data_IF_583121594567
#
_entry.id   IF_583121594567
#
_cell.length_a   1.000
_cell.length_b   1.000
_cell.length_c   1.000
_cell.angle_alpha   90.00
_cell.angle_beta   90.00
_cell.angle_gamma   90.00
#
_symmetry.space_group_name_H-M   'P 1'
#
loop_
_entity.id
_entity.type
_entity.pdbx_description
1 polymer ?
#
# COMPACT_ATOMS: atom_id res chain seq x y z
N UNK A 1 25.28 35.40 2.73
CA UNK A 1 25.53 34.09 1.75
C UNK A 1 23.88 34.12 1.05
N UNK A 2 23.66 34.93 -0.51
CA UNK A 2 22.32 34.86 -0.62
C UNK A 2 22.24 33.28 -1.23
N UNK A 3 21.55 31.87 -1.23
CA UNK A 3 21.00 31.21 -1.89
C UNK A 3 20.17 31.58 -3.34
N UNK A 4 21.17 31.71 -4.14
CA UNK A 4 20.40 31.86 -5.67
C UNK A 4 19.46 30.58 -6.47
N UNK A 5 18.11 30.33 -6.21
CA UNK A 5 17.93 29.00 -6.77
C UNK A 5 18.35 28.52 -8.27
N UNK A 6 18.40 27.34 -8.67
CA UNK A 6 18.86 26.98 -9.45
C UNK A 6 18.44 27.49 -10.82
N UNK A 7 18.88 27.92 -12.27
CA UNK A 7 18.28 27.85 -13.59
C UNK A 7 17.24 26.86 -13.57
N UNK A 8 16.70 27.10 -14.67
CA UNK A 8 15.55 25.94 -14.83
C UNK A 8 15.81 25.19 -15.65
N UNK A 9 15.78 23.86 -15.64
CA UNK A 9 15.94 22.96 -16.85
C UNK A 9 15.17 22.85 -18.06
N UNK A 10 15.95 22.91 -19.13
CA UNK A 10 14.78 23.03 -20.59
C UNK A 10 13.83 22.33 -20.60
N UNK A 11 13.04 22.45 -20.84
CA UNK A 11 11.77 21.27 -20.76
C UNK A 11 12.15 20.65 -22.46
N UNK A 12 12.33 19.41 -22.67
CA UNK A 12 12.59 18.40 -24.29
C UNK A 12 11.45 19.10 -25.30
N UNK A 13 11.77 19.92 -25.55
CA UNK A 13 11.02 20.07 -27.24
C UNK A 13 11.33 18.66 -28.14
N UNK A 14 9.94 18.23 -28.56
CA UNK A 14 10.08 17.59 -29.37
C UNK A 14 9.68 16.19 -28.53
N UNK A 15 8.25 15.67 -28.40
CA UNK A 15 7.38 14.20 -28.44
C UNK A 15 7.77 14.02 -29.92
N UNK A 16 8.09 12.62 -30.39
CA UNK A 16 7.83 12.01 -31.54
C UNK A 16 6.23 11.60 -31.58
N UNK A 17 6.19 11.81 -32.88
CA UNK A 17 4.43 12.03 -33.71
C UNK A 17 4.50 10.51 -33.49
N UNK A 18 4.24 9.51 -32.24
CA UNK A 18 3.23 8.45 -32.63
C UNK A 18 2.61 7.91 -34.02
N UNK A 19 2.81 7.13 -34.97
CA UNK A 19 2.26 6.75 -36.25
C UNK A 19 0.77 6.41 -35.67
N UNK A 20 -0.22 6.82 -36.53
CA UNK A 20 -1.48 6.56 -36.14
C UNK A 20 -1.83 4.84 -35.90
N UNK A 21 -2.29 4.61 -34.81
CA UNK A 21 -2.96 3.06 -34.30
C UNK A 21 -4.04 3.26 -34.78
N UNK A 22 -4.81 2.07 -35.86
CA UNK A 22 -6.01 2.09 -36.21
C UNK A 22 -6.73 1.76 -35.34
N UNK A 23 -7.97 2.36 -34.96
CA UNK A 23 -9.03 2.47 -34.21
C UNK A 23 -9.62 1.17 -33.68
N UNK A 24 -9.74 0.50 -32.40
CA UNK A 24 -10.14 -0.52 -32.47
C UNK A 24 -11.65 -0.33 -32.47
N UNK A 25 -12.24 -1.59 -33.17
CA UNK A 25 -13.63 -1.65 -33.65
C UNK A 25 -14.39 -1.33 -32.27
N UNK A 26 -15.73 -0.36 -32.46
CA UNK A 26 -16.39 0.32 -31.71
C UNK A 26 -17.40 -0.67 -30.96
N UNK A 27 -16.63 -0.93 -29.31
CA UNK A 27 -17.46 -1.67 -28.32
C UNK A 27 -18.94 -1.65 -28.34
N UNK A 28 -19.77 -2.67 -28.69
CA UNK A 28 -21.47 -2.48 -29.15
C UNK A 28 -22.03 -1.47 -27.78
N UNK A 29 -22.70 -1.20 -28.43
CA UNK A 29 -23.45 -0.06 -27.57
C UNK A 29 -24.90 -1.09 -27.31
N UNK A 30 -24.76 -1.45 -26.25
CA UNK A 30 -26.03 -2.33 -25.49
C UNK A 30 -26.93 -1.35 -24.89
N UNK A 31 -28.21 -1.73 -26.11
CA UNK A 31 -29.21 -1.22 -25.35
C UNK A 31 -29.63 -0.50 -24.38
N UNK A 32 -29.87 0.44 -23.52
CA UNK A 32 -30.66 0.53 -22.42
C UNK A 32 -32.47 -0.41 -22.45
N UNK A 33 -32.44 -1.62 -21.96
CA UNK A 33 -33.61 -2.28 -21.68
C UNK A 33 -33.70 -2.64 -20.60
N UNK A 34 -34.83 -1.96 -20.09
CA UNK A 34 -35.72 -2.50 -19.23
C UNK A 34 -35.50 -3.47 -17.80
N UNK A 35 -36.10 -2.71 -16.47
CA UNK A 35 -36.66 -3.37 -15.39
C UNK A 35 -35.85 -4.52 -14.45
N UNK A 36 -34.44 -3.66 -14.34
CA UNK A 36 -34.13 -4.21 -12.87
C UNK A 36 -34.80 -4.85 -11.88
N UNK A 37 -34.95 -6.09 -11.59
CA UNK A 37 -36.37 -6.26 -10.57
C UNK A 37 -35.45 -5.68 -9.58
N UNK A 38 -36.73 -5.28 -8.72
CA UNK A 38 -36.37 -4.86 -7.07
C UNK A 38 -35.59 -5.35 -6.50
N UNK A 39 -34.52 -5.66 -6.41
CA UNK A 39 -33.77 -6.13 -5.53
C UNK A 39 -34.17 -6.12 -4.14
N UNK A 40 -34.66 -7.26 -3.49
CA UNK A 40 -34.71 -7.24 -2.21
C UNK A 40 -33.31 -6.92 -1.76
N UNK A 41 -32.90 -5.31 -1.09
CA UNK A 41 -31.75 -5.10 -0.87
C UNK A 41 -31.65 -5.95 1.08
N UNK A 42 -31.31 -6.93 1.10
CA UNK A 42 -30.63 -7.86 2.18
C UNK A 42 -29.70 -6.40 2.65
N UNK A 43 -29.83 -6.08 3.66
CA UNK A 43 -29.76 -5.46 4.38
C UNK A 43 -28.17 -6.16 5.39
N UNK A 44 -27.13 -5.20 5.20
CA UNK A 44 -26.01 -5.81 6.13
C UNK A 44 -25.34 -4.90 6.59
N UNK A 45 -25.40 -6.07 7.46
CA UNK A 45 -24.70 -5.58 9.28
C UNK A 45 -23.44 -5.99 8.93
N UNK A 46 -22.79 -4.98 9.94
CA UNK A 46 -20.86 -4.97 10.35
C UNK A 46 -20.68 -4.20 11.10
N UNK A 47 -19.28 -4.34 11.59
CA UNK A 47 -19.06 -3.59 12.60
C UNK A 47 -18.33 -2.41 12.10
N UNK A 48 -18.33 -1.06 12.88
CA UNK A 48 -17.66 0.23 12.54
C UNK A 48 -15.81 -0.27 12.44
N UNK A 49 -15.56 0.08 10.90
CA UNK A 49 -13.53 0.12 11.34
C UNK A 49 -12.75 0.62 11.94
N UNK A 50 -13.54 1.66 12.73
CA UNK A 50 -13.04 2.71 13.81
C UNK A 50 -13.55 2.01 15.15
N UNK A 51 -14.76 2.17 15.61
CA UNK A 51 -15.13 1.88 17.10
C UNK A 51 -15.54 0.47 17.34
N UNK A 52 -16.09 0.06 16.61
CA UNK A 52 -16.74 -1.29 16.15
C UNK A 52 -18.08 -1.39 16.63
N UNK A 53 -18.78 -0.53 16.96
CA UNK A 53 -20.07 -0.37 16.91
C UNK A 53 -21.02 -1.32 15.23
N UNK A 54 -22.12 -1.85 16.27
CA UNK A 54 -22.88 -2.62 14.60
C UNK A 54 -23.03 -1.35 13.49
N UNK A 55 -23.25 -0.93 12.53
CA UNK A 55 -24.30 -0.71 11.65
C UNK A 55 -24.01 -1.63 10.30
N UNK A 56 -25.13 -0.76 9.54
CA UNK A 56 -25.60 -0.94 8.21
C UNK A 56 -24.59 0.09 7.15
N UNK A 57 -23.92 1.09 7.16
CA UNK A 57 -24.11 2.14 6.44
C UNK A 57 -22.20 1.95 6.28
N UNK A 58 -22.12 1.62 4.75
CA UNK A 58 -20.69 0.98 4.16
C UNK A 58 -20.80 2.45 3.60
N UNK A 59 -19.28 2.32 3.36
CA UNK A 59 -18.72 3.48 1.53
C UNK A 59 -18.92 2.55 0.36
N UNK A 60 -20.17 3.66 0.06
CA UNK A 60 -20.93 3.66 -1.25
C UNK A 60 -19.26 3.04 -2.47
N UNK A 61 -18.58 3.93 -2.70
CA UNK A 61 -17.51 3.83 -3.69
C UNK A 61 -16.78 2.50 -3.15
N UNK A 62 -16.50 1.93 -2.23
CA UNK A 62 -15.79 0.72 -1.86
C UNK A 62 -16.34 -0.13 -2.24
N UNK A 63 -17.79 -0.41 -1.73
CA UNK A 63 -18.75 -1.57 -2.35
C UNK A 63 -19.00 -1.23 -3.55
N UNK A 64 -19.05 -0.46 -4.18
CA UNK A 64 -18.94 -0.74 -6.12
C UNK A 64 -17.93 -1.32 -6.74
N UNK A 65 -16.46 -1.11 -5.77
CA UNK A 65 -15.36 -1.97 -5.88
C UNK A 65 -15.17 -3.23 -5.40
N UNK A 66 -16.38 -3.94 -4.59
CA UNK A 66 -16.49 -5.53 -4.03
C UNK A 66 -15.85 -5.37 -2.36
N UNK A 67 -16.31 -4.17 -1.68
CA UNK A 67 -15.45 -4.13 -0.86
C UNK A 67 -16.25 -3.64 0.46
N UNK A 68 -16.83 -4.26 1.34
CA UNK A 68 -17.75 -3.64 2.20
C UNK A 68 -16.86 -3.19 3.28
N UNK A 69 -16.57 -1.86 3.47
CA UNK A 69 -15.91 -1.22 4.95
C UNK A 69 -17.11 -0.38 5.39
N UNK A 70 -17.60 -0.62 6.47
CA UNK A 70 -18.21 -0.38 7.40
C UNK A 70 -18.07 1.09 8.09
N UNK A 71 -18.94 2.10 8.49
CA UNK A 71 -18.75 3.10 9.15
C UNK A 71 -20.07 4.08 9.91
N UNK A 72 -19.63 3.94 11.18
CA UNK A 72 -21.18 4.10 11.94
C UNK A 72 -21.88 5.45 11.80
N UNK A 73 -20.92 6.42 11.23
CA UNK A 73 -21.38 7.70 11.16
C UNK A 73 -19.84 8.50 10.16
N UNK A 74 -20.22 9.45 9.32
CA UNK A 74 -19.53 10.55 8.79
C UNK A 74 -18.35 11.10 9.49
N UNK A 75 -18.38 11.27 10.61
CA UNK A 75 -17.11 11.60 11.67
C UNK A 75 -15.81 10.16 11.72
N UNK A 76 -16.63 8.85 11.84
CA UNK A 76 -15.28 7.99 11.81
C UNK A 76 -14.83 8.15 10.25
N UNK A 77 -15.59 8.09 9.14
CA UNK A 77 -14.95 8.19 7.87
C UNK A 77 -14.43 9.38 7.70
N UNK A 78 -14.43 10.48 8.08
CA UNK A 78 -13.55 11.65 7.64
C UNK A 78 -12.69 11.03 8.97
N UNK A 79 -12.08 10.89 9.94
CA UNK A 79 -10.53 10.37 10.99
C UNK A 79 -9.89 9.67 9.91
N UNK A 80 -10.49 9.00 9.07
CA UNK A 80 -9.62 8.38 8.13
C UNK A 80 -9.51 8.54 6.47
N UNK A 81 -10.06 9.35 6.13
CA UNK A 81 -10.56 9.96 4.61
C UNK A 81 -9.51 10.26 3.68
N UNK A 82 -8.26 10.86 5.21
CA UNK A 82 -7.14 11.73 4.16
C UNK A 82 -6.46 10.46 3.60
N UNK A 83 -6.15 9.50 4.10
CA UNK A 83 -5.58 8.00 3.62
C UNK A 83 -6.15 7.28 2.91
N UNK A 84 -7.88 6.57 3.08
CA UNK A 84 -8.75 6.21 2.48
C UNK A 84 -8.87 6.22 1.34
N UNK A 85 -9.36 7.78 0.97
CA UNK A 85 -9.86 8.13 -0.62
C UNK A 85 -8.75 7.86 -1.40
N UNK A 86 -7.56 7.11 -1.26
CA UNK A 86 -6.13 7.02 -1.59
C UNK A 86 -6.52 6.02 -2.40
N UNK A 87 -7.02 5.04 -1.87
CA UNK A 87 -7.48 3.53 -2.07
C UNK A 87 -8.92 3.75 -2.41
N UNK A 88 -9.48 4.25 -2.36
CA UNK A 88 -11.37 4.20 -2.09
C UNK A 88 -11.55 4.42 -3.76
N UNK A 89 -12.49 3.09 -3.34
CA UNK A 89 -13.35 3.08 -4.85
C UNK A 89 -12.39 2.20 -6.20
N UNK A 90 -10.96 2.04 -5.65
CA UNK A 90 -10.51 1.49 -6.98
C UNK A 90 -10.35 -0.12 -6.88
N UNK A 91 -10.49 -0.75 -8.00
CA UNK A 91 -10.01 -2.34 -7.82
C UNK A 91 -8.65 -2.39 -7.66
N UNK A 92 -8.11 -2.17 -6.45
CA UNK A 92 -6.96 -2.79 -6.20
C UNK A 92 -5.75 -3.86 -6.70
N UNK A 93 -7.06 -4.55 -8.05
CA UNK A 93 -6.08 -5.42 -8.98
C UNK A 93 -7.07 -5.66 -10.39
N UNK A 94 -5.85 -5.19 -11.41
CA UNK A 94 -5.21 -4.82 -11.61
C UNK A 94 -4.63 -3.15 -11.07
N UNK A 95 -5.48 -2.75 -10.49
CA UNK A 95 -4.69 -1.15 -10.34
C UNK A 95 -3.56 -1.06 -9.26
N UNK A 96 -2.66 -0.27 -9.72
CA UNK A 96 -1.89 0.16 -8.98
C UNK A 96 -2.22 0.90 -7.49
N UNK A 97 -1.21 0.42 -6.65
CA UNK A 97 -1.15 1.45 -5.55
C UNK A 97 -1.47 2.84 -5.92
N UNK A 98 -1.97 3.52 -4.75
CA UNK A 98 -1.77 4.68 -4.98
C UNK A 98 -0.32 5.41 -5.49
N UNK A 99 -0.26 6.14 -6.54
CA UNK A 99 0.71 6.65 -7.16
C UNK A 99 1.32 7.26 -6.07
N UNK A 100 2.70 7.95 -6.02
CA UNK A 100 3.11 9.11 -5.14
C UNK A 100 2.80 10.02 -5.05
N UNK A 101 2.58 10.53 -3.59
CA UNK A 101 1.52 12.07 -3.49
C UNK A 101 3.04 12.92 -3.89
N UNK A 102 2.97 14.07 -4.39
CA UNK A 102 4.14 15.28 -4.68
C UNK A 102 4.71 15.53 -3.13
N UNK A 103 4.75 15.17 -2.36
CA UNK A 103 6.14 15.29 -1.39
C UNK A 103 6.53 13.75 -0.94
N UNK A 104 5.99 12.72 -1.58
CA UNK A 104 6.92 11.49 -1.69
C UNK A 104 7.77 11.04 -2.45
N UNK A 105 7.22 11.95 -3.78
CA UNK A 105 8.38 12.16 -4.72
C UNK A 105 9.37 13.22 -4.86
N UNK A 106 9.03 14.43 -4.53
CA UNK A 106 10.27 15.20 -3.47
C UNK A 106 11.09 14.78 -2.66
N UNK A 107 10.81 14.33 -1.82
CA UNK A 107 11.50 13.62 -0.91
C UNK A 107 12.16 12.40 -0.88
N UNK A 108 11.59 11.77 -2.43
CA UNK A 108 12.49 10.31 -2.88
C UNK A 108 13.67 11.33 -3.74
N UNK A 109 13.55 12.44 -4.70
CA UNK A 109 14.42 13.17 -5.42
C UNK A 109 15.23 14.06 -4.73
N UNK A 110 15.06 14.33 -3.69
CA UNK A 110 15.70 15.15 -2.71
C UNK A 110 16.78 14.21 -2.04
N UNK A 111 16.67 13.01 -1.99
CA UNK A 111 17.72 12.10 -1.08
C UNK A 111 17.79 10.85 -2.14
N UNK A 112 17.85 10.63 -3.44
CA UNK A 112 18.31 10.16 -4.18
C UNK A 112 19.40 9.21 -4.12
N UNK A 113 20.34 10.18 -3.71
CA UNK A 113 22.00 9.79 -3.68
C UNK A 113 21.84 9.55 -1.95
N UNK A 114 21.67 9.21 -1.08
CA UNK A 114 21.75 9.18 0.16
C UNK A 114 21.97 7.61 0.53
N UNK A 115 22.88 6.97 0.98
CA UNK A 115 22.83 5.55 0.99
C UNK A 115 21.95 4.77 2.46
N UNK A 116 21.62 3.86 1.90
CA UNK A 116 20.67 2.95 3.13
C UNK A 116 20.55 1.47 2.40
N UNK A 117 20.45 0.81 3.62
CA UNK A 117 20.53 -0.35 3.67
C UNK A 117 19.30 -0.78 3.31
N UNK A 118 19.72 -1.81 2.12
CA UNK A 118 18.83 -2.79 1.52
C UNK A 118 18.35 -4.05 2.17
N UNK A 119 16.82 -4.75 1.60
CA UNK A 119 16.65 -5.80 1.97
C UNK A 119 17.49 -6.41 2.36
N UNK A 120 18.39 -7.48 1.51
CA UNK A 120 19.53 -7.88 1.36
C UNK A 120 21.01 -7.27 1.68
N UNK A 121 20.93 -6.81 2.66
CA UNK A 121 21.98 -5.91 4.07
C UNK A 121 23.16 -5.08 2.67
N UNK A 122 22.96 -5.37 1.76
CA UNK A 122 23.95 -4.11 0.79
C UNK A 122 23.49 -2.69 1.15
N UNK A 123 24.74 -1.70 1.34
CA UNK A 123 24.41 -0.01 1.49
C UNK A 123 24.54 0.22 0.01
N UNK A 124 23.03 1.09 -0.61
CA UNK A 124 23.21 1.22 -1.78
C UNK A 124 22.35 2.63 -1.61
N UNK A 125 22.15 3.53 -2.88
CA UNK A 125 21.37 5.14 -2.52
C UNK A 125 20.08 4.29 -3.41
N UNK A 126 19.25 5.27 -3.79
CA UNK A 126 18.00 4.40 -4.78
C UNK A 126 18.62 4.84 -6.09
N UNK A 127 19.18 6.04 -6.53
CA UNK A 127 20.01 6.08 -7.85
C UNK A 127 20.47 4.68 -7.82
N UNK A 128 21.96 4.04 -7.35
CA UNK A 128 22.32 2.88 -7.21
C UNK A 128 21.50 1.74 -7.42
N UNK A 129 20.63 1.80 -7.19
CA UNK A 129 19.05 0.59 -6.85
C UNK A 129 18.69 0.29 -8.62
N UNK A 130 18.16 1.65 -8.51
CA UNK A 130 17.50 2.04 -9.69
C UNK A 130 18.12 1.77 -10.95
N UNK A 131 19.56 1.70 -10.74
CA UNK A 131 20.74 1.72 -12.05
C UNK A 131 20.59 0.30 -12.49
N UNK A 132 21.00 -0.22 -10.81
CA UNK A 132 20.91 -2.02 -11.28
C UNK A 132 19.62 -2.44 -11.67
N UNK A 133 18.57 -2.20 -11.30
CA UNK A 133 17.57 -2.00 -12.04
C UNK A 133 16.96 -2.33 -13.65
N UNK A 134 18.04 -1.35 -14.28
CA UNK A 134 18.38 -0.93 -16.15
C UNK A 134 17.23 0.58 -15.63
N UNK A 135 17.25 1.26 -14.92
CA UNK A 135 16.76 2.64 -15.04
C UNK A 135 18.14 3.87 -15.20
N UNK A 136 18.08 3.88 -16.51
CA UNK A 136 19.32 4.87 -16.33
C UNK A 136 19.56 5.94 -15.51
N UNK A 137 20.71 6.42 -14.70
CA UNK A 137 20.72 7.54 -14.06
C UNK A 137 19.96 8.49 -14.65
N UNK A 138 20.17 9.31 -15.46
CA UNK A 138 19.65 10.41 -16.39
C UNK A 138 17.87 10.64 -16.68
N UNK A 139 17.62 9.39 -16.58
CA UNK A 139 16.13 8.93 -16.73
C UNK A 139 15.16 9.24 -14.71
N UNK A 140 16.24 9.03 -13.67
CA UNK A 140 15.76 8.08 -12.39
C UNK A 140 14.61 9.41 -11.83
N UNK A 141 14.92 11.34 -12.21
CA UNK A 141 14.03 11.82 -11.71
C UNK A 141 12.99 12.14 -12.48
N UNK A 142 13.14 11.89 -13.83
CA UNK A 142 11.77 11.72 -14.42
C UNK A 142 10.91 10.70 -14.62
N UNK A 143 11.74 9.86 -13.95
CA UNK A 143 11.08 8.02 -13.78
C UNK A 143 10.47 8.32 -12.13
N UNK A 144 10.69 8.86 -10.98
CA UNK A 144 10.15 9.29 -10.02
C UNK A 144 8.62 10.37 -10.07
N UNK A 145 8.58 11.27 -11.62
CA UNK A 145 7.77 12.19 -11.50
C UNK A 145 6.75 11.40 -12.44
N UNK A 146 6.65 10.64 -13.28
CA UNK A 146 5.86 9.91 -13.97
C UNK A 146 5.19 9.10 -13.17
N UNK A 147 6.20 8.52 -11.59
CA UNK A 147 4.67 7.89 -10.73
C UNK A 147 4.45 8.64 -9.88
N UNK A 148 4.32 9.84 -10.29
CA UNK A 148 3.69 10.81 -9.19
C UNK A 148 2.07 11.03 -9.30
N UNK A 149 1.07 11.44 -8.52
CA UNK A 149 -0.26 11.66 -9.00
C UNK A 149 -0.25 12.71 -9.56
N UNK A 150 -1.21 12.58 -10.77
CA UNK A 150 -1.92 13.74 -11.60
C UNK A 150 -0.35 14.08 -13.09
N UNK A 151 0.12 12.65 -12.91
CA UNK A 151 1.01 12.88 -13.75
C UNK A 151 0.37 11.43 -15.34
N UNK A 152 0.89 11.64 -16.19
CA UNK A 152 0.45 10.46 -17.22
C UNK A 152 1.46 9.49 -16.86
N UNK A 153 1.18 8.02 -16.88
CA UNK A 153 1.72 7.22 -16.21
C UNK A 153 2.12 6.23 -17.44
N UNK A 154 3.71 6.20 -18.24
CA UNK A 154 4.14 5.27 -19.35
C UNK A 154 3.85 3.73 -19.33
N UNK A 155 3.91 2.97 -18.22
CA UNK A 155 4.06 2.09 -17.88
C UNK A 155 2.77 1.48 -17.28
N UNK A 156 2.32 0.50 -17.72
CA UNK A 156 1.23 -0.16 -17.15
C UNK A 156 1.00 -0.55 -15.64
N UNK A 157 0.14 -0.98 -14.78
CA UNK A 157 -0.45 -0.78 -13.25
C UNK A 157 0.23 -1.84 -12.93
N UNK A 158 1.03 -2.95 -12.70
CA UNK A 158 1.57 -3.67 -12.37
C UNK A 158 3.19 -3.68 -12.31
N UNK A 159 3.47 -3.00 -13.44
CA UNK A 159 5.22 -2.58 -13.45
C UNK A 159 5.35 -1.93 -12.85
N UNK A 160 4.33 -0.48 -12.78
CA UNK A 160 4.28 0.63 -11.99
C UNK A 160 4.23 0.25 -10.25
N UNK A 161 3.71 -1.03 -10.00
CA UNK A 161 3.54 -0.75 -8.92
C UNK A 161 5.00 -1.57 -7.96
N UNK A 162 5.68 -2.02 -8.64
CA UNK A 162 7.02 -2.98 -8.14
C UNK A 162 8.11 -1.54 -7.92
N UNK A 163 8.16 -0.47 -8.56
CA UNK A 163 8.80 0.86 -8.43
C UNK A 163 8.23 1.96 -7.69
N UNK A 164 6.78 1.37 -7.35
CA UNK A 164 6.25 2.52 -6.45
C UNK A 164 6.31 1.49 -5.07
N UNK A 165 6.55 0.24 -5.03
CA UNK A 165 7.05 -0.39 -3.72
C UNK A 165 8.78 -0.17 -3.22
N UNK A 166 9.58 -0.61 -4.36
CA UNK A 166 10.95 -0.23 -3.79
C UNK A 166 11.09 1.15 -3.38
N UNK A 167 10.62 2.49 -4.56
CA UNK A 167 10.59 4.04 -4.11
C UNK A 167 10.12 3.65 -2.26
N UNK A 168 8.88 3.50 -1.80
CA UNK A 168 8.41 3.46 -0.65
C UNK A 168 9.35 2.95 0.13
N UNK A 169 9.65 1.46 -0.34
CA UNK A 169 10.12 1.41 0.75
C UNK A 169 11.91 1.26 1.18
N UNK A 170 12.69 2.53 0.01
CA UNK A 170 13.56 2.71 0.29
C UNK A 170 13.75 4.12 0.85
N UNK A 171 12.55 4.99 1.04
CA UNK A 171 12.49 5.93 1.49
C UNK A 171 12.32 5.54 3.21
N UNK A 172 11.63 5.02 3.33
CA UNK A 172 10.83 4.31 4.59
C UNK A 172 12.68 4.32 5.68
N UNK A 173 13.65 3.05 5.04
CA UNK A 173 14.73 2.69 5.51
C UNK A 173 15.23 3.83 5.64
N UNK A 174 15.76 4.90 4.72
CA UNK A 174 16.40 6.16 5.51
C UNK A 174 16.01 6.75 6.32
N UNK A 175 14.75 6.80 6.53
CA UNK A 175 13.94 7.63 7.82
C UNK A 175 14.04 6.61 8.97
N UNK A 176 14.53 5.21 8.94
CA UNK A 176 13.85 4.21 10.05
C UNK A 176 15.24 3.68 9.61
N UNK A 177 16.47 4.32 10.54
CA UNK A 177 17.94 3.67 10.13
C UNK A 177 18.49 2.89 11.40
N UNK A 178 17.57 2.51 12.87
CA UNK A 178 17.41 2.03 13.59
C UNK A 178 16.81 0.76 13.73
N UNK A 179 16.02 0.67 11.97
CA UNK A 179 14.88 -0.44 12.34
C UNK A 179 13.89 -0.79 13.18
N UNK A 180 13.34 0.75 13.74
CA UNK A 180 12.38 0.93 14.66
C UNK A 180 11.21 1.67 14.04
N UNK A 181 9.81 0.89 13.43
CA UNK A 181 9.43 1.55 12.69
C UNK A 181 8.13 2.59 14.29
N UNK A 182 8.63 2.10 15.06
CA UNK A 182 7.63 2.79 16.31
C UNK A 182 8.58 4.44 16.41
N UNK A 183 10.00 4.23 16.18
CA UNK A 183 10.05 5.98 16.15
C UNK A 183 9.73 6.71 14.97
N UNK A 184 9.15 6.32 13.48
CA UNK A 184 9.04 7.44 12.48
C UNK A 184 7.56 6.68 12.20
N UNK A 185 6.67 6.39 12.79
CA UNK A 185 5.07 5.97 12.77
C UNK A 185 4.40 7.39 12.50
N UNK A 186 4.98 8.15 13.77
CA UNK A 186 3.78 9.53 13.36
C UNK A 186 4.39 10.63 12.58
N UNK A 187 5.09 10.34 11.79
CA UNK A 187 6.10 11.21 10.77
C UNK A 187 6.04 10.53 9.15
N UNK A 188 5.84 9.09 9.44
CA UNK A 188 5.84 8.46 8.00
C UNK A 188 4.46 8.35 7.32
N UNK A 189 4.43 8.89 5.67
CA UNK A 189 3.52 8.24 5.17
C UNK A 189 2.66 6.92 5.31
N UNK A 190 1.41 6.99 5.12
CA UNK A 190 0.87 5.41 5.74
C UNK A 190 0.78 4.50 4.74
N UNK A 191 1.19 4.83 3.20
CA UNK A 191 1.29 3.97 2.11
C UNK A 191 2.71 3.35 2.36
N UNK A 192 3.74 4.55 2.68
CA UNK A 192 4.90 3.66 3.22
C UNK A 192 4.88 2.40 4.01
N UNK A 193 4.62 2.49 5.11
CA UNK A 193 4.20 1.75 6.17
C UNK A 193 3.59 0.81 5.80
N UNK A 194 2.45 0.72 5.01
CA UNK A 194 1.30 -0.17 4.89
C UNK A 194 2.15 -1.00 3.87
N UNK A 195 3.18 -0.64 2.50
CA UNK A 195 4.07 -1.06 2.10
C UNK A 195 4.61 -2.22 2.53
N UNK A 196 5.51 -2.06 3.18
CA UNK A 196 6.48 -2.80 4.20
C UNK A 196 5.97 -3.57 4.36
N UNK A 197 4.87 -3.89 5.93
CA UNK A 197 4.16 -4.48 6.39
C UNK A 197 3.32 -5.29 5.59
N UNK A 198 3.06 -4.66 4.42
CA UNK A 198 2.45 -6.21 3.15
C UNK A 198 3.93 -6.66 2.55
N UNK A 199 4.60 -5.95 2.36
CA UNK A 199 6.11 -6.84 1.41
C UNK A 199 5.96 -8.33 2.29
N UNK A 200 6.56 -7.80 3.98
CA UNK A 200 6.88 -8.65 4.88
C UNK A 200 5.98 -9.79 5.56
N UNK A 201 4.85 -9.14 5.37
CA UNK A 201 3.88 -10.62 5.39
C UNK A 201 3.11 -11.43 4.68
N UNK A 202 4.03 -10.37 3.08
CA UNK A 202 3.53 -11.19 1.87
C UNK A 202 4.49 -10.85 0.68
N UNK A 203 5.85 -11.26 0.56
CA UNK A 203 6.78 -11.06 -0.24
C UNK A 203 6.74 -10.97 -1.58
N UNK A 204 5.11 -11.70 -2.09
CA UNK A 204 4.42 -11.75 -3.54
C UNK A 204 4.12 -10.85 -4.34
N UNK A 205 4.33 -9.76 -3.87
CA UNK A 205 3.41 -8.16 -4.36
C UNK A 205 4.58 -7.75 -5.60
N UNK A 206 3.45 -7.24 -6.23
CA UNK A 206 2.12 -7.51 -6.47
C UNK A 206 1.57 -8.92 -6.18
N UNK A 207 0.35 -9.00 -5.97
CA UNK A 207 -0.57 -10.17 -6.10
C UNK A 207 -1.88 -9.93 -6.86
N UNK A 208 -2.74 -10.88 -6.97
CA UNK A 208 -3.84 -10.78 -7.91
C UNK A 208 -4.57 -11.34 -7.24
N UNK A 209 -4.54 -11.71 -6.00
CA UNK A 209 -5.77 -12.21 -4.63
C UNK A 209 -6.60 -11.48 -4.66
N UNK A 210 -7.80 -12.14 -4.73
CA UNK A 210 -8.99 -11.55 -4.13
C UNK A 210 -9.34 -10.81 -3.10
N UNK A 211 -8.76 -11.48 -1.96
CA UNK A 211 -8.74 -10.87 -0.76
C UNK A 211 -7.65 -9.47 -0.26
N UNK A 212 -6.45 -9.73 -1.30
CA UNK A 212 -5.61 -8.32 -1.16
C UNK A 212 -6.44 -6.90 -1.13
N UNK A 213 -6.70 -6.70 -2.30
CA UNK A 213 -7.55 -5.58 -1.99
C UNK A 213 -8.33 -4.93 -0.53
N UNK A 214 -9.05 -6.06 -0.12
CA UNK A 214 -9.73 -5.85 1.06
C UNK A 214 -9.13 -5.85 2.66
N UNK A 215 -7.98 -6.74 2.11
CA UNK A 215 -7.08 -6.77 3.54
C UNK A 215 -6.24 -5.29 3.33
N UNK A 216 -5.69 -4.74 1.97
CA UNK A 216 -5.04 -3.28 1.83
C UNK A 216 -6.05 -1.78 2.15
N UNK A 217 -6.77 -2.56 2.14
CA UNK A 217 -7.87 -1.11 2.84
C UNK A 217 -7.89 -1.12 4.32
N UNK A 218 -7.91 -2.43 4.58
CA UNK A 218 -7.80 -2.58 6.32
C UNK A 218 -6.84 -2.32 6.74
N UNK A 219 -5.58 -2.61 6.05
CA UNK A 219 -4.10 -1.98 6.51
C UNK A 219 -4.20 -0.37 6.79
N UNK A 220 -4.70 0.24 5.75
CA UNK A 220 -4.43 1.38 5.38
C UNK A 220 -5.28 2.29 6.36
N UNK A 221 -6.46 1.70 6.64
CA UNK A 221 -7.37 2.29 7.98
C UNK A 221 -6.21 1.82 8.96
N UNK A 222 -6.48 1.14 9.61
CA UNK A 222 -5.59 0.48 10.76
C UNK A 222 -4.26 1.61 10.96
N UNK A 223 -3.28 1.89 10.19
CA UNK A 223 -1.85 2.41 10.11
C UNK A 223 -2.51 4.01 9.84
N UNK A 224 -3.31 4.42 9.71
CA UNK A 224 -4.09 5.74 9.66
C UNK A 224 -4.06 6.34 11.24
N UNK A 225 -4.66 5.34 11.40
CA UNK A 225 -5.41 5.42 12.83
C UNK A 225 -4.15 5.55 14.14
N UNK A 226 -3.28 4.20 13.87
CA UNK A 226 -2.45 4.22 14.62
C UNK A 226 -1.17 5.15 14.44
N UNK A 227 -0.81 5.86 13.27
CA UNK A 227 -0.20 7.09 12.93
C UNK A 227 -0.70 8.05 13.70
N UNK A 228 -2.00 8.37 13.69
CA UNK A 228 -3.08 9.46 14.32
C UNK A 228 -3.04 9.59 16.15
N UNK A 229 -2.96 8.09 16.51
CA UNK A 229 -2.68 8.23 17.70
C UNK A 229 -1.15 8.48 18.43
N UNK A 230 -0.25 7.52 17.24
CA UNK A 230 1.10 8.23 18.48
C UNK A 230 1.73 9.57 17.92
N UNK A 231 0.99 10.35 16.81
CA UNK A 231 1.19 11.97 16.73
C UNK A 231 0.41 12.68 17.97
N UNK A 232 -0.67 11.96 18.94
CA UNK A 232 -1.02 12.54 20.06
C UNK A 232 -2.61 13.17 19.46
N UNK A 233 -3.13 12.90 18.15
CA UNK A 233 -4.68 12.59 17.69
C UNK A 233 -5.57 12.40 18.94
N UNK A 234 -6.42 14.01 20.00
CA UNK A 234 -6.74 13.42 21.23
C UNK A 234 -8.15 12.35 20.48
N UNK A 235 -8.60 12.92 19.40
CA UNK A 235 -10.04 12.16 18.54
C UNK A 235 -9.82 10.72 17.98
N UNK A 236 -8.57 9.95 18.20
CA UNK A 236 -8.19 8.41 17.92
C UNK A 236 -7.25 8.21 19.19
N UNK A 237 -8.31 7.35 20.05
CA UNK A 237 -8.12 6.33 20.88
C UNK A 237 -7.20 4.96 20.49
N UNK A 238 -6.30 4.52 21.48
CA UNK A 238 -6.09 3.28 21.52
C UNK A 238 -6.96 1.93 20.92
N UNK A 239 -8.18 2.00 21.35
CA UNK A 239 -8.73 1.29 21.15
C UNK A 239 -9.38 1.55 19.88
N UNK A 240 -9.50 2.34 19.37
CA UNK A 240 -9.74 2.64 18.12
C UNK A 240 -8.91 1.89 16.93
N UNK A 241 -7.45 2.22 17.33
CA UNK A 241 -6.49 1.09 16.53
C UNK A 241 -6.95 -0.25 16.32
N UNK A 242 -6.92 -0.61 18.09
CA UNK A 242 -7.09 -2.22 18.44
C UNK A 242 -8.29 -2.25 17.52
N UNK A 243 -9.59 -1.99 17.46
CA UNK A 243 -10.71 -2.31 16.44
C UNK A 243 -9.97 -2.40 14.80
N UNK A 244 -9.68 -1.31 14.50
CA UNK A 244 -9.10 -1.15 13.48
C UNK A 244 -8.29 -2.96 12.76
N UNK A 245 -7.34 -3.00 13.77
CA UNK A 245 -6.59 -4.14 13.55
C UNK A 245 -7.01 -5.66 13.65
N UNK A 246 -8.25 -5.77 14.75
CA UNK A 246 -9.35 -6.66 15.01
C UNK A 246 -10.02 -6.56 13.44
N UNK A 247 -10.31 -5.56 13.08
CA UNK A 247 -11.11 -5.79 11.32
C UNK A 247 -10.52 -6.61 10.23
N UNK A 248 -9.04 -6.39 10.48
CA UNK A 248 -8.23 -7.30 9.23
C UNK A 248 -8.32 -8.88 9.89
N UNK A 249 -8.07 -8.84 11.22
CA UNK A 249 -8.07 -10.33 11.56
C UNK A 249 -9.91 -11.25 10.85
N UNK A 250 -10.54 -10.31 11.29
CA UNK A 250 -12.11 -10.86 11.07
C UNK A 250 -12.43 -10.90 9.64
N UNK A 251 -11.82 -10.10 8.84
CA UNK A 251 -12.33 -9.97 7.40
C UNK A 251 -11.21 -11.05 6.71
N UNK A 252 -9.97 -11.55 7.30
CA UNK A 252 -8.69 -12.74 6.62
C UNK A 252 -9.64 -14.30 7.16
N UNK A 253 -10.67 -14.11 8.40
CA UNK A 253 -10.97 -15.18 8.59
C UNK A 253 -12.42 -15.26 7.46
N UNK A 254 -13.32 -14.33 7.08
CA UNK A 254 -14.03 -14.25 6.67
C UNK A 254 -14.06 -14.99 5.14
N UNK A 255 -15.59 -15.36 4.69
CA UNK A 255 -15.54 -15.95 3.55
C UNK A 255 -15.71 -15.07 2.53
N UNK A 256 -15.75 -13.76 2.82
CA UNK A 256 -15.18 -12.26 1.67
C UNK A 256 -13.87 -12.23 1.64
N UNK A 257 -13.22 -12.71 2.46
CA UNK A 257 -11.77 -12.95 1.83
C UNK A 257 -11.69 -13.83 0.51
N UNK A 258 -12.01 -14.62 0.74
CA UNK A 258 -12.03 -16.33 -0.22
C UNK A 258 -10.16 -16.60 -0.36
N UNK A 259 -9.62 -16.82 0.49
CA UNK A 259 -7.96 -16.52 1.17
C UNK A 259 -8.61 -18.11 1.11
N UNK A 260 -6.88 -19.07 0.83
CA UNK A 260 -7.18 -20.35 1.18
C UNK A 260 -6.66 -20.29 2.71
N UNK A 261 -7.37 -21.68 3.63
CA UNK A 261 -7.01 -21.81 5.12
C UNK A 261 -5.34 -21.27 5.45
N UNK A 262 -4.13 -22.26 4.12
CA UNK A 262 -2.93 -22.22 5.12
C UNK A 262 -2.14 -20.74 4.43
N UNK A 263 -2.88 -19.67 3.18
CA UNK A 263 -2.66 -18.87 3.15
C UNK A 263 -2.92 -17.26 3.98
N UNK A 264 -4.14 -17.74 4.66
CA UNK A 264 -4.64 -17.12 5.84
C UNK A 264 -4.04 -17.01 7.17
N UNK A 265 -3.78 -18.50 7.45
CA UNK A 265 -2.32 -18.78 8.91
C UNK A 265 -1.31 -18.02 8.80
N UNK A 266 -0.47 -18.58 7.76
CA UNK A 266 0.36 -17.65 7.55
C UNK A 266 0.47 -16.23 7.32
N UNK A 267 -0.49 -15.46 6.72
CA UNK A 267 -0.63 -13.97 6.98
C UNK A 267 -0.75 -13.41 8.23
N UNK A 268 -1.90 -14.57 9.20
CA UNK A 268 -2.28 -14.01 10.87
C UNK A 268 -0.88 -14.31 11.54
N UNK A 269 -0.31 -15.26 11.26
CA UNK A 269 1.01 -15.69 11.94
C UNK A 269 2.25 -14.38 11.67
N UNK A 270 2.32 -13.96 10.66
CA UNK A 270 3.08 -12.89 10.32
C UNK A 270 2.21 -11.79 10.84
N UNK A 271 0.88 -11.06 10.92
CA UNK A 271 0.59 -10.47 12.44
C UNK A 271 0.47 -10.16 13.21
N UNK A 272 0.95 -11.42 14.09
CA UNK A 272 0.84 -11.30 15.50
C UNK A 272 2.44 -11.38 15.63
N UNK A 273 3.21 -11.89 15.15
CA UNK A 273 4.54 -11.87 15.21
C UNK A 273 4.95 -10.34 15.18
N UNK A 274 4.44 -9.58 14.37
CA UNK A 274 5.09 -7.99 13.89
C UNK A 274 4.41 -6.96 14.56
N UNK A 275 2.73 -7.22 14.90
CA UNK A 275 2.39 -6.40 15.88
C UNK A 275 1.78 -7.10 17.26
N UNK A 276 1.98 -6.52 18.04
CA UNK A 276 1.42 -6.40 19.48
C UNK A 276 0.01 -6.38 19.31
N UNK A 277 -0.52 -7.14 19.79
CA UNK A 277 -2.30 -6.44 19.47
C UNK A 277 -3.32 -6.28 20.94
N UNK A 278 -2.13 -6.18 21.84
CA UNK A 278 -2.67 -5.31 22.97
C UNK A 278 -1.80 -3.68 22.79
N UNK A 279 -0.60 -3.33 22.80
CA UNK A 279 0.08 -2.32 22.84
C UNK A 279 0.40 -1.75 21.36
N UNK A 280 -0.21 -2.31 20.46
CA UNK A 280 -0.02 -1.88 18.83
C UNK A 280 1.54 -1.75 18.32
N UNK A 281 2.62 -2.20 19.50
CA UNK A 281 3.96 -1.92 18.88
C UNK A 281 4.28 -3.01 17.69
N UNK A 282 4.72 -2.05 16.43
CA UNK A 282 5.04 -2.62 15.28
C UNK A 282 6.66 -3.19 15.32
N UNK A 283 6.93 -4.01 15.12
CA UNK A 283 8.24 -5.11 15.69
C UNK A 283 8.27 -5.65 14.31
N UNK A 284 8.82 -4.78 13.59
CA UNK A 284 8.86 -5.20 12.14
C UNK A 284 10.37 -5.11 11.41
N UNK A 285 11.32 -6.29 10.95
CA UNK A 285 12.26 -5.97 10.74
C UNK A 285 12.98 -5.61 9.62
N UNK A 286 13.03 -4.41 9.88
CA UNK A 286 13.31 -3.55 8.32
C UNK A 286 15.04 -4.54 7.74
N UNK A 287 15.68 -5.47 8.46
CA UNK A 287 16.50 -6.20 7.61
C UNK A 287 16.08 -7.47 7.77
N UNK A 288 16.04 -8.07 6.93
CA UNK A 288 15.75 -9.33 6.39
C UNK A 288 16.62 -9.74 6.60
N UNK A 289 17.87 -9.48 6.55
CA UNK A 289 19.60 -10.63 6.02
C UNK A 289 20.44 -9.90 7.48
N UNK A 290 21.12 -10.90 7.57
CA UNK A 290 22.58 -10.81 8.43
C UNK A 290 23.30 -9.92 8.12
N UNK A 291 24.30 -9.41 8.59
CA UNK A 291 25.51 -8.45 7.72
C UNK A 291 26.18 -8.91 7.21
N UNK A 292 26.25 -10.29 7.04
CA UNK A 292 27.02 -11.23 5.97
C UNK A 292 26.05 -11.36 4.34
N UNK A 293 24.79 -11.02 4.52
CA UNK A 293 24.19 -10.69 3.05
C UNK A 293 23.34 -12.19 2.80
N UNK A 294 23.32 -12.68 4.38
CA UNK A 294 22.66 -13.92 4.33
C UNK A 294 21.08 -13.67 5.17
N UNK A 295 20.20 -14.50 4.32
CA UNK A 295 18.45 -13.87 4.59
C UNK A 295 18.34 -14.94 6.11
N UNK A 296 18.31 -13.74 7.33
CA UNK A 296 17.32 -14.57 8.38
C UNK A 296 17.15 -15.12 8.44
N UNK A 297 17.38 -16.75 9.35
CA UNK A 297 16.87 -18.08 9.48
C UNK A 297 15.16 -17.89 9.56
N UNK A 298 14.87 -16.73 10.54
CA UNK A 298 13.17 -16.88 10.41
C UNK A 298 12.60 -16.04 9.31
N UNK A 299 13.60 -15.42 8.81
CA UNK A 299 12.35 -15.10 7.11
C UNK A 299 12.54 -16.26 6.33
N UNK A 300 13.97 -16.83 5.96
CA UNK A 300 14.08 -18.45 4.88
C UNK A 300 13.16 -18.96 5.79
N UNK A 301 12.55 -19.07 6.67
CA UNK A 301 11.61 -20.40 7.40
C UNK A 301 9.96 -19.81 7.36
N UNK A 302 9.69 -18.67 7.63
CA UNK A 302 8.75 -18.01 6.84
C UNK A 302 8.64 -17.68 5.88
N UNK A 303 9.34 -17.35 4.65
CA UNK A 303 8.93 -17.93 3.12
C UNK A 303 8.91 -19.13 2.78
N UNK A 304 9.26 -20.52 3.37
CA UNK A 304 9.27 -22.06 3.56
C UNK A 304 8.12 -22.14 3.68
N UNK A 305 7.67 -21.81 4.76
CA UNK A 305 5.92 -21.84 5.04
C UNK A 305 5.33 -21.29 4.06
N UNK A 306 5.29 -20.13 3.60
CA UNK A 306 4.59 -19.87 2.40
C UNK A 306 4.47 -20.59 1.50
N UNK A 307 5.75 -21.10 0.78
CA UNK A 307 5.85 -21.62 -0.23
C UNK A 307 5.09 -22.97 -0.05
N UNK A 308 4.88 -23.38 0.83
CA UNK A 308 4.02 -24.92 1.37
C UNK A 308 2.89 -24.51 1.41
N UNK A 309 2.26 -23.35 1.50
CA UNK A 309 1.22 -23.31 1.79
C UNK A 309 0.38 -22.45 -0.09
N UNK A 310 1.52 -21.95 -0.71
CA UNK A 310 0.83 -22.16 -1.98
C UNK A 310 0.91 -23.30 -2.60
N UNK A 311 1.81 -24.38 -2.52
CA UNK A 311 1.95 -25.59 -3.38
C UNK A 311 0.91 -26.43 -2.97
N UNK A 312 -0.16 -26.18 -1.40
CA UNK A 312 -0.94 -27.27 -1.09
C UNK A 312 -2.36 -27.35 -2.09
N UNK A 313 -2.20 -26.54 -3.24
CA UNK A 313 -3.42 -26.07 -3.92
C UNK A 313 -3.82 -27.47 -5.04
#
# INVERSE_FOLDING_TARGET
MTLHAPPGLPLPSRVPTIAAMTPLPDSPKLSPTDETPAQTEVKRIGACLVCGEETTKLCSKCLGAGHELFFCSPEHQKLIWRDHHRVCGRPLVPDSRPWLSKLEALEAVANMDVPRRLPHGKIASLIEFLNEAGCATRFIVTHIYRLTEGHEHPYDSYTSHAALVDIRMLELRRRCPAGDLNEVLGTIDTFQLTNELLYQLWPCMPTNKVWYPGANHRLVIFLSLLRQFRAGNPSVSLEFCRNAYKQIEVFLASPAAKMLSAERDVFLDGLHAYIDPETLVIRLPLCDYTPEGCMAAEFKERIGRWRRAVAAK
#
